data_IF_613209124982
#
_entry.id   IF_613209124982
#
_cell.length_a   1.000
_cell.length_b   1.000
_cell.length_c   1.000
_cell.angle_alpha   90.00
_cell.angle_beta   90.00
_cell.angle_gamma   90.00
#
_symmetry.space_group_name_H-M   'P 1'
#
loop_
_entity.id
_entity.type
_entity.pdbx_description
1 polymer ?
#
# COMPACT_ATOMS: atom_id res chain seq x y z
N UNK A 1 44.30 1.39 -11.39
CA UNK A 1 43.48 2.18 -11.31
C UNK A 1 42.11 1.80 -10.49
N UNK A 2 42.02 0.43 -9.85
CA UNK A 2 40.60 0.40 -8.60
C UNK A 2 41.04 1.14 -7.27
N UNK A 3 42.63 1.70 -6.64
CA UNK A 3 42.57 2.26 -5.84
C UNK A 3 41.88 3.57 -5.31
N UNK A 4 41.69 4.12 -6.63
CA UNK A 4 41.40 6.01 -6.86
C UNK A 4 39.85 5.53 -6.65
N UNK A 5 38.97 4.81 -7.13
CA UNK A 5 37.77 4.55 -7.07
C UNK A 5 37.14 4.11 -5.82
N UNK A 6 37.71 3.62 -4.76
CA UNK A 6 37.44 2.71 -3.31
C UNK A 6 37.83 3.87 -2.35
N UNK A 7 38.59 4.86 -2.62
CA UNK A 7 38.98 6.25 -2.08
C UNK A 7 37.55 7.12 -1.99
N UNK A 8 37.12 7.50 -3.35
CA UNK A 8 36.30 8.46 -3.84
C UNK A 8 35.10 7.89 -3.29
N UNK A 9 34.53 6.86 -3.34
CA UNK A 9 33.49 5.96 -2.49
C UNK A 9 33.40 5.99 -1.12
N UNK A 10 34.18 6.32 -0.19
CA UNK A 10 34.31 6.07 1.32
C UNK A 10 34.38 7.10 1.71
N UNK A 11 34.89 8.34 0.64
CA UNK A 11 34.45 10.15 1.10
C UNK A 11 33.02 10.63 1.13
N UNK A 12 32.29 10.09 -0.08
CA UNK A 12 30.92 10.67 0.06
C UNK A 12 29.74 9.83 0.87
N UNK A 13 30.05 8.84 1.51
CA UNK A 13 29.44 7.63 2.70
C UNK A 13 29.42 8.68 4.02
N UNK A 14 30.70 8.85 4.30
CA UNK A 14 30.61 9.79 5.91
C UNK A 14 29.99 11.20 5.13
N UNK A 15 30.08 11.89 4.09
CA UNK A 15 29.47 13.45 4.19
C UNK A 15 27.91 12.94 4.35
N UNK A 16 27.65 12.00 3.58
CA UNK A 16 25.60 12.19 3.55
C UNK A 16 25.71 11.43 5.01
N UNK A 17 26.02 10.38 5.74
CA UNK A 17 25.94 10.54 7.36
C UNK A 17 26.23 11.39 8.15
N UNK A 18 27.19 11.93 8.09
CA UNK A 18 27.08 13.24 8.99
C UNK A 18 25.68 14.58 8.69
N UNK A 19 25.33 14.68 7.27
CA UNK A 19 24.23 15.90 6.93
C UNK A 19 23.03 14.68 7.87
N UNK A 20 22.34 13.55 7.73
CA UNK A 20 21.69 13.22 8.25
C UNK A 20 21.34 13.13 9.70
N UNK A 21 22.82 13.06 10.48
CA UNK A 21 23.23 13.17 11.77
C UNK A 21 22.39 14.54 12.39
N UNK A 22 22.95 15.44 11.54
CA UNK A 22 22.59 17.21 11.61
C UNK A 22 21.22 17.26 11.74
N UNK A 23 20.76 16.31 10.69
CA UNK A 23 19.04 17.11 10.28
C UNK A 23 17.85 16.35 11.57
N UNK A 24 18.79 15.19 12.13
CA UNK A 24 17.98 14.33 12.76
C UNK A 24 17.76 15.29 14.19
N UNK A 25 18.93 15.92 14.52
CA UNK A 25 19.10 16.82 15.88
C UNK A 25 18.35 18.25 15.24
N UNK A 26 17.88 18.35 14.82
CA UNK A 26 17.25 19.68 14.30
C UNK A 26 15.81 19.36 14.37
N UNK A 27 15.67 18.29 13.86
CA UNK A 27 14.29 17.42 14.35
C UNK A 27 13.67 17.15 15.23
N UNK A 28 14.44 16.98 16.33
CA UNK A 28 14.24 16.03 17.66
C UNK A 28 14.53 17.66 18.61
N UNK A 29 14.61 18.73 18.07
CA UNK A 29 14.67 20.10 19.08
C UNK A 29 13.40 20.74 18.66
N UNK A 30 13.09 20.77 17.45
CA UNK A 30 11.54 21.31 16.69
C UNK A 30 10.29 20.42 17.33
N UNK A 31 10.49 19.25 17.49
CA UNK A 31 9.69 18.10 18.04
C UNK A 31 9.49 18.35 19.47
N UNK A 32 10.98 18.89 20.38
CA UNK A 32 10.56 19.16 21.74
C UNK A 32 9.84 20.10 21.83
N UNK A 33 10.01 21.06 20.91
CA UNK A 33 9.29 22.57 21.39
C UNK A 33 8.28 22.96 21.12
N UNK A 34 7.61 22.23 20.29
CA UNK A 34 6.39 21.69 20.04
C UNK A 34 5.66 21.06 21.43
N UNK A 35 5.73 19.92 21.53
CA UNK A 35 5.25 19.48 22.75
C UNK A 35 4.75 20.16 24.18
N UNK A 36 5.81 20.80 24.41
CA UNK A 36 5.33 22.14 25.43
C UNK A 36 4.91 22.93 25.55
N UNK A 37 4.07 23.09 24.20
CA UNK A 37 2.95 24.30 23.90
C UNK A 37 1.39 23.51 24.40
N UNK A 38 1.00 22.19 24.48
CA UNK A 38 0.04 20.95 24.44
C UNK A 38 -0.45 21.01 25.69
N UNK A 39 0.68 21.45 27.09
CA UNK A 39 0.46 20.99 28.09
C UNK A 39 -0.60 21.79 28.75
N UNK A 40 -0.95 22.72 28.51
CA UNK A 40 -1.90 23.92 29.05
C UNK A 40 -3.08 24.48 28.00
N UNK A 41 -4.62 23.68 28.11
CA UNK A 41 -5.78 24.10 28.01
C UNK A 41 -6.80 22.66 28.12
N UNK A 42 -6.91 22.12 29.77
CA UNK A 42 -7.58 22.61 30.84
C UNK A 42 -9.60 22.78 29.83
N UNK A 43 -10.15 22.27 30.46
CA UNK A 43 -11.36 22.20 30.47
C UNK A 43 -12.85 22.22 29.49
N UNK A 44 -13.52 21.05 29.79
CA UNK A 44 -14.38 20.60 30.28
C UNK A 44 -16.10 20.87 29.57
N UNK A 45 -16.44 19.81 29.84
CA UNK A 45 -18.30 19.80 29.73
C UNK A 45 -19.04 18.26 29.26
N UNK A 46 -18.75 17.10 30.06
CA UNK A 46 -19.98 17.05 31.48
C UNK A 46 -21.07 17.75 30.75
N UNK A 47 -22.42 16.72 30.97
CA UNK A 47 -23.47 16.12 30.70
C UNK A 47 -24.69 17.25 30.24
N UNK A 48 -25.47 16.46 29.43
CA UNK A 48 -27.26 16.63 29.40
C UNK A 48 -27.86 15.53 29.93
N UNK A 49 -28.43 15.27 31.17
CA UNK A 49 -29.60 14.67 31.52
C UNK A 49 -31.04 14.91 31.10
N UNK A 50 -31.81 14.17 30.72
CA UNK A 50 -33.28 13.19 31.01
C UNK A 50 -34.31 14.78 30.58
N UNK A 51 -35.95 13.81 30.73
CA UNK A 51 -36.59 12.83 30.74
C UNK A 51 -38.05 13.31 30.38
N UNK A 52 -38.43 12.26 29.12
CA UNK A 52 -40.08 11.93 29.46
C UNK A 52 -40.82 10.81 29.41
N UNK A 53 -41.44 10.41 30.33
CA UNK A 53 -42.05 8.81 30.96
C UNK A 53 -43.57 8.64 30.01
N UNK A 54 -43.92 7.45 29.52
CA UNK A 54 -45.16 6.48 29.46
C UNK A 54 -45.38 5.81 29.88
N UNK A 55 -45.70 5.24 30.81
CA UNK A 55 -46.90 4.08 31.32
C UNK A 55 -46.81 2.59 30.52
N UNK A 56 -46.50 1.76 30.98
CA UNK A 56 -46.95 0.84 32.05
C UNK A 56 -48.04 -0.40 31.34
N UNK A 57 -47.46 -1.19 31.69
CA UNK A 57 -48.28 -2.43 32.18
C UNK A 57 -47.65 -4.16 32.03
N UNK A 58 -47.65 -4.46 33.28
CA UNK A 58 -47.29 -6.02 33.67
C UNK A 58 -47.73 -7.27 33.06
N UNK A 59 -46.95 -7.98 32.69
CA UNK A 59 -47.45 -9.39 32.71
C UNK A 59 -46.53 -10.39 32.62
N UNK A 60 -46.11 -11.29 33.84
CA UNK A 60 -45.56 -12.68 34.03
C UNK A 60 -44.18 -13.09 33.49
N UNK A 61 -43.99 -13.88 34.26
CA UNK A 61 -42.59 -14.75 34.53
C UNK A 61 -43.20 -16.07 34.36
N UNK A 62 -41.61 -17.03 34.55
CA UNK A 62 -40.67 -17.07 33.70
C UNK A 62 -41.06 -18.69 33.54
N UNK A 63 -40.33 -19.33 32.41
CA UNK A 63 -39.46 -20.52 32.78
C UNK A 63 -37.73 -20.61 31.87
N UNK A 64 -37.22 -21.83 32.71
CA UNK A 64 -36.04 -22.15 32.99
C UNK A 64 -35.45 -22.96 31.69
N UNK A 65 -34.73 -23.33 31.45
CA UNK A 65 -33.35 -24.20 30.68
C UNK A 65 -32.50 -23.99 30.21
N UNK A 66 -31.53 -24.78 30.52
CA UNK A 66 -29.86 -24.67 29.89
C UNK A 66 -29.63 -25.17 28.54
N UNK A 67 -28.46 -25.21 28.10
CA UNK A 67 -27.98 -24.65 26.92
C UNK A 67 -27.86 -26.57 26.29
N UNK A 68 -28.38 -26.79 24.70
CA UNK A 68 -28.23 -28.01 24.09
C UNK A 68 -27.14 -27.62 22.39
N UNK A 69 -26.22 -28.49 22.46
CA UNK A 69 -25.34 -28.38 21.60
C UNK A 69 -25.71 -28.89 20.05
N UNK A 70 -25.15 -28.10 19.23
CA UNK A 70 -24.61 -29.33 17.91
C UNK A 70 -25.52 -29.56 16.78
N UNK A 71 -25.44 -29.23 15.96
CA UNK A 71 -25.15 -29.88 14.94
C UNK A 71 -24.91 -29.28 13.32
N UNK A 72 -23.55 -29.12 12.96
CA UNK A 72 -22.90 -28.56 11.87
C UNK A 72 -23.42 -30.15 10.40
N UNK A 73 -23.61 -29.60 9.62
CA UNK A 73 -24.00 -30.28 8.35
C UNK A 73 -23.44 -30.22 7.27
N UNK A 74 -22.39 -30.75 6.86
CA UNK A 74 -20.92 -30.87 5.75
C UNK A 74 -21.94 -30.07 4.26
N UNK A 75 -20.67 -29.18 3.81
CA UNK A 75 -20.97 -29.28 2.28
C UNK A 75 -19.36 -29.49 1.96
N UNK A 76 -18.76 -29.43 2.15
CA UNK A 76 -16.78 -29.64 1.88
C UNK A 76 -16.59 -30.48 0.68
N UNK A 77 -16.69 -29.61 -0.66
CA UNK A 77 -16.10 -30.15 -1.93
C UNK A 77 -14.43 -30.23 -1.89
N UNK A 78 -13.64 -31.18 -0.46
CA UNK A 78 -12.50 -30.77 -1.02
C UNK A 78 -11.28 -30.72 -1.91
N UNK A 79 -10.39 -29.84 -2.48
CA UNK A 79 -9.30 -30.03 -2.87
C UNK A 79 -8.43 -29.82 -2.42
N UNK A 80 -7.16 -30.42 -2.12
CA UNK A 80 -6.85 -30.89 -0.93
C UNK A 80 -5.42 -29.86 -0.90
N UNK A 81 -4.88 -28.96 -0.13
CA UNK A 81 -3.49 -29.39 0.26
C UNK A 81 -2.96 -28.52 1.59
N UNK A 82 -3.08 -29.49 2.65
CA UNK A 82 -1.95 -29.39 3.92
C UNK A 82 -3.14 -28.38 4.98
N UNK A 83 -2.94 -29.00 5.88
CA UNK A 83 -3.72 -27.84 7.33
C UNK A 83 -3.03 -26.50 7.17
N UNK A 84 -3.91 -25.45 6.48
CA UNK A 84 -3.84 -24.29 6.04
C UNK A 84 -4.81 -23.55 5.29
N UNK A 85 -4.73 -21.90 4.85
CA UNK A 85 -5.51 -21.26 4.71
C UNK A 85 -5.53 -21.13 3.56
N UNK A 86 -6.21 -21.47 2.19
CA UNK A 86 -6.17 -21.28 1.22
C UNK A 86 -5.88 -20.32 0.36
N UNK A 87 -5.05 -20.22 -1.21
CA UNK A 87 -4.94 -19.46 -1.58
C UNK A 87 -6.08 -18.53 -1.73
N UNK A 88 -5.99 -17.01 -2.08
CA UNK A 88 -6.94 -16.14 -2.24
C UNK A 88 -7.37 -16.49 -3.81
N UNK A 89 -8.40 -16.50 -4.25
CA UNK A 89 -9.44 -16.73 -5.78
C UNK A 89 -9.24 -15.22 -6.04
N UNK A 90 -8.34 -15.02 -7.21
CA UNK A 90 -8.68 -14.00 -8.12
C UNK A 90 -9.48 -13.00 -8.28
N UNK A 91 -10.89 -13.27 -7.88
CA UNK A 91 -11.77 -12.41 -7.95
C UNK A 91 -12.42 -12.01 -6.26
N UNK A 92 -11.74 -12.76 -5.67
CA UNK A 92 -11.88 -12.22 -3.75
C UNK A 92 -11.17 -10.92 -3.97
N UNK A 93 -10.34 -10.78 -4.43
CA UNK A 93 -9.23 -9.78 -4.67
C UNK A 93 -9.54 -8.07 -5.16
N UNK A 94 -9.33 -7.39 -4.95
CA UNK A 94 -9.48 -5.64 -5.46
C UNK A 94 -8.25 -5.54 -5.26
N UNK A 95 -7.77 -5.13 -6.36
CA UNK A 95 -6.35 -4.40 -6.82
C UNK A 95 -6.91 -3.15 -6.89
N UNK A 96 -6.03 -1.75 -6.13
CA UNK A 96 -6.15 -0.51 -6.54
C UNK A 96 -5.25 0.27 -6.55
N UNK A 97 -4.76 1.14 -7.92
CA UNK A 97 -3.87 1.78 -8.46
C UNK A 97 -3.39 2.98 -7.38
N UNK A 98 -2.99 3.55 -6.69
CA UNK A 98 -2.40 4.97 -5.74
C UNK A 98 -1.32 5.71 -6.08
N UNK A 99 -2.13 6.84 -6.07
CA UNK A 99 -0.84 7.97 -6.78
C UNK A 99 -0.48 8.58 -5.52
N UNK A 100 0.26 9.39 -5.12
CA UNK A 100 0.30 10.71 -3.70
C UNK A 100 -0.20 11.89 -3.78
N UNK A 101 -0.43 12.33 -5.34
CA UNK A 101 -1.37 13.31 -5.58
C UNK A 101 -1.85 13.24 -7.21
N UNK A 102 -3.08 13.70 -7.42
CA UNK A 102 -3.68 13.94 -8.90
C UNK A 102 -2.71 14.89 -9.52
N UNK A 103 -1.81 16.04 -9.37
CA UNK A 103 -1.23 16.65 -10.11
C UNK A 103 0.30 17.19 -9.30
N UNK A 104 0.98 17.08 -10.40
CA UNK A 104 2.14 17.27 -10.09
C UNK A 104 3.12 18.41 -10.86
N UNK A 105 3.81 19.56 -10.36
CA UNK A 105 4.08 20.44 -10.57
C UNK A 105 5.69 19.99 -11.51
N UNK A 106 6.15 21.08 -11.95
CA UNK A 106 7.40 20.53 -12.76
C UNK A 106 8.30 20.51 -11.67
N UNK A 107 9.33 19.14 -11.95
CA UNK A 107 9.89 18.81 -11.01
C UNK A 107 9.79 18.05 -9.45
N UNK A 108 8.09 18.23 -9.61
CA UNK A 108 7.58 16.83 -8.88
C UNK A 108 7.63 15.49 -9.28
N UNK A 109 8.00 14.28 -8.52
CA UNK A 109 7.71 12.90 -8.69
C UNK A 109 6.30 12.58 -8.32
N UNK A 110 5.92 12.18 -8.89
CA UNK A 110 4.80 11.00 -8.25
C UNK A 110 5.40 9.84 -7.37
N UNK A 111 4.61 9.72 -6.48
CA UNK A 111 4.69 8.11 -6.27
C UNK A 111 3.91 7.18 -6.00
N UNK A 112 3.72 6.26 -6.41
CA UNK A 112 2.83 5.12 -6.74
C UNK A 112 2.52 3.83 -5.83
N UNK A 113 1.93 4.14 -5.66
CA UNK A 113 1.70 2.31 -4.19
C UNK A 113 0.17 1.51 -5.16
N UNK A 114 0.21 0.31 -4.54
CA UNK A 114 -0.54 -0.92 -4.82
C UNK A 114 -1.46 -1.24 -3.36
N UNK A 115 -3.03 -0.83 -3.63
CA UNK A 115 -3.82 -1.38 -2.30
C UNK A 115 -4.17 -2.79 -2.72
N UNK A 116 -4.29 -3.59 -2.12
CA UNK A 116 -4.70 -5.16 -2.32
C UNK A 116 -5.88 -5.21 -1.53
N UNK A 117 -6.95 -5.37 -1.85
CA UNK A 117 -8.16 -5.60 -0.13
C UNK A 117 -8.52 -7.27 -0.73
N UNK A 118 -8.85 -7.88 0.28
CA UNK A 118 -9.62 -9.17 0.21
C UNK A 118 -11.23 -9.01 0.38
N UNK A 119 -11.70 -8.88 -0.62
CA UNK A 119 -13.11 -8.52 -0.95
C UNK A 119 -13.79 -9.98 -0.51
N UNK A 120 -13.41 -11.32 -0.66
CA UNK A 120 -14.04 -12.44 0.05
C UNK A 120 -14.74 -12.50 1.23
N UNK A 121 -15.40 -13.44 1.56
CA UNK A 121 -15.94 -13.73 2.78
C UNK A 121 -14.89 -14.37 3.69
N UNK A 122 -14.22 -14.52 3.39
CA UNK A 122 -13.00 -15.85 3.96
C UNK A 122 -11.50 -15.33 4.20
N UNK A 123 -10.66 -15.88 4.86
CA UNK A 123 -9.12 -15.23 5.02
C UNK A 123 -8.81 -16.27 4.03
N UNK A 124 -7.80 -15.62 3.12
CA UNK A 124 -6.87 -16.38 2.37
C UNK A 124 -5.71 -15.76 1.82
N UNK A 125 -4.30 -17.05 1.10
CA UNK A 125 -3.37 -16.36 1.40
C UNK A 125 -2.90 -15.44 0.00
N UNK A 126 -1.66 -14.51 0.29
CA UNK A 126 -1.63 -14.02 -1.46
C UNK A 126 0.16 -14.07 -0.99
N UNK A 127 0.62 -14.38 -2.09
CA UNK A 127 2.35 -13.56 -2.40
C UNK A 127 2.03 -11.95 -2.70
N UNK A 128 2.44 -11.28 -1.91
CA UNK A 128 2.61 -9.82 -2.31
C UNK A 128 4.16 -9.24 -2.47
N UNK A 129 5.41 -10.35 -2.58
CA UNK A 129 6.00 -10.20 -2.99
C UNK A 129 6.66 -8.92 -4.32
N UNK A 130 7.96 -8.74 -4.00
CA UNK A 130 8.10 -7.63 -5.32
C UNK A 130 8.08 -8.70 -6.48
N UNK A 131 8.02 -10.39 -6.72
CA UNK A 131 8.40 -10.06 -8.07
C UNK A 131 6.53 -10.74 -8.59
N UNK A 132 5.78 -10.34 -7.27
CA UNK A 132 4.28 -10.08 -8.12
C UNK A 132 3.87 -9.23 -8.13
N UNK A 133 4.48 -7.80 -7.75
CA UNK A 133 3.82 -6.22 -7.85
C UNK A 133 4.27 -5.57 -9.36
N UNK A 134 3.35 -4.75 -10.31
CA UNK A 134 3.92 -4.46 -10.87
C UNK A 134 2.99 -3.25 -11.18
N UNK A 135 3.63 -1.96 -11.77
CA UNK A 135 2.97 -0.81 -11.63
C UNK A 135 3.44 -0.22 -13.36
N UNK A 136 2.08 -0.12 -14.25
CA UNK A 136 1.71 0.50 -15.18
C UNK A 136 1.89 1.84 -15.47
N UNK A 137 2.45 3.22 -15.84
CA UNK A 137 1.64 4.21 -16.48
C UNK A 137 1.56 3.91 -18.08
N UNK A 138 0.41 4.55 -18.98
CA UNK A 138 0.12 4.80 -19.84
C UNK A 138 -0.73 6.06 -20.10
N UNK A 139 -0.29 6.77 -21.38
CA UNK A 139 -1.46 8.14 -21.82
C UNK A 139 -2.22 7.23 -23.36
N UNK A 140 -3.12 7.55 -22.87
CA UNK A 140 -4.01 6.97 -24.25
C UNK A 140 -3.81 5.55 -24.13
N UNK A 141 -3.95 4.99 -25.25
CA UNK A 141 -3.47 3.24 -25.56
C UNK A 141 -1.35 3.41 -25.72
N UNK A 142 -1.21 4.05 -25.12
CA UNK A 142 0.36 4.02 -25.24
C UNK A 142 0.99 3.68 -24.17
N UNK A 143 1.93 2.24 -23.57
CA UNK A 143 2.61 2.23 -22.78
C UNK A 143 3.95 3.50 -22.58
N UNK A 144 4.11 4.30 -21.19
CA UNK A 144 4.60 4.96 -21.11
C UNK A 144 5.96 4.40 -20.12
N UNK A 145 5.81 3.80 -19.08
CA UNK A 145 6.40 2.90 -18.23
C UNK A 145 5.91 1.82 -17.53
N UNK A 146 6.83 0.72 -17.29
CA UNK A 146 6.51 -0.16 -16.21
C UNK A 146 7.38 -0.17 -14.98
N UNK A 147 7.13 -0.71 -13.97
CA UNK A 147 7.75 -0.93 -12.83
C UNK A 147 9.04 -2.02 -13.04
N UNK A 148 8.45 -2.78 -13.97
CA UNK A 148 9.31 -4.10 -14.22
C UNK A 148 10.35 -4.17 -15.36
N UNK A 149 10.19 -3.08 -16.36
CA UNK A 149 11.24 -3.01 -17.33
C UNK A 149 12.65 -2.98 -16.94
N UNK A 150 12.90 -2.06 -15.64
CA UNK A 150 14.46 -1.87 -15.24
C UNK A 150 14.74 -2.37 -13.63
N UNK A 151 13.82 -3.26 -13.20
CA UNK A 151 14.00 -3.67 -11.78
C UNK A 151 15.08 -4.46 -12.08
N UNK A 152 15.79 -3.77 -11.11
CA UNK A 152 17.61 -4.02 -10.83
C UNK A 152 17.97 -5.72 -9.87
N UNK A 153 16.68 -6.76 -10.40
CA UNK A 153 16.82 -8.04 -9.42
C UNK A 153 16.38 -8.98 -10.44
N UNK A 154 17.63 -9.77 -10.28
CA UNK A 154 17.60 -11.36 -11.05
C UNK A 154 16.76 -12.06 -9.68
N UNK A 155 15.97 -13.35 -10.41
CA UNK A 155 14.90 -14.00 -9.68
C UNK A 155 16.24 -14.56 -8.07
N UNK A 156 17.27 -14.30 -8.50
CA UNK A 156 17.89 -15.05 -7.14
C UNK A 156 18.94 -13.98 -6.30
N UNK A 157 18.12 -13.08 -6.52
CA UNK A 157 18.67 -11.25 -5.89
C UNK A 157 17.92 -11.05 -4.69
N UNK A 158 18.32 -11.13 -3.38
CA UNK A 158 17.84 -10.58 -2.10
C UNK A 158 16.37 -9.43 -2.50
N UNK A 159 16.30 -9.21 -3.49
CA UNK A 159 15.04 -8.02 -4.06
C UNK A 159 14.25 -8.40 -4.59
N UNK A 160 14.13 -9.59 -5.42
CA UNK A 160 13.72 -10.82 -5.69
C UNK A 160 12.61 -11.69 -4.63
N UNK A 161 12.07 -11.21 -3.46
CA UNK A 161 11.68 -12.53 -2.57
C UNK A 161 10.15 -12.24 -2.38
N UNK A 162 9.49 -13.70 -2.80
CA UNK A 162 8.36 -14.59 -2.44
C UNK A 162 8.14 -13.80 -0.87
N UNK A 163 6.79 -13.27 -1.13
CA UNK A 163 5.92 -12.90 0.21
C UNK A 163 4.63 -13.61 0.83
N UNK A 164 4.44 -14.73 1.16
CA UNK A 164 2.75 -15.09 1.47
C UNK A 164 2.35 -14.30 2.71
N UNK A 165 1.16 -13.93 2.45
CA UNK A 165 0.37 -12.84 3.88
C UNK A 165 -0.99 -13.38 3.52
N UNK A 166 -1.38 -14.20 5.00
CA UNK A 166 -2.27 -14.18 4.96
C UNK A 166 -3.42 -12.99 4.92
N UNK A 167 -4.83 -12.54 4.60
CA UNK A 167 -5.64 -11.63 4.58
C UNK A 167 -6.65 -11.59 4.85
N UNK A 168 -7.03 -11.02 5.73
CA UNK A 168 -8.39 -11.23 6.09
C UNK A 168 -9.78 -10.48 5.47
N UNK A 169 -10.84 -11.54 5.79
CA UNK A 169 -12.27 -10.35 4.82
C UNK A 169 -11.97 -8.88 5.05
N UNK A 170 -12.08 -8.17 3.90
CA UNK A 170 -11.91 -6.27 4.42
C UNK A 170 -10.39 -6.15 4.52
N UNK A 171 -9.79 -6.80 4.70
CA UNK A 171 -8.23 -6.20 5.09
C UNK A 171 -7.58 -6.11 4.14
N UNK A 172 -6.89 -4.45 3.95
CA UNK A 172 -6.34 -3.52 2.91
C UNK A 172 -5.02 -3.77 3.30
N UNK A 173 -4.06 -4.49 2.67
CA UNK A 173 -2.62 -4.50 2.39
C UNK A 173 -2.27 -3.44 1.42
N UNK A 174 -1.36 -2.69 1.71
CA UNK A 174 -0.35 -1.65 1.08
C UNK A 174 0.65 -1.72 0.30
N UNK A 175 0.97 -1.44 -0.43
CA UNK A 175 2.81 -1.84 -0.74
C UNK A 175 3.77 -0.67 -0.10
N UNK A 176 4.91 -0.63 -0.48
CA UNK A 176 5.68 0.33 -0.42
C UNK A 176 5.49 1.43 -1.85
N UNK A 177 5.78 2.57 -1.37
CA UNK A 177 5.71 3.31 -2.83
C UNK A 177 7.10 3.61 -3.91
N UNK A 178 6.73 3.33 -4.75
CA UNK A 178 8.09 3.44 -6.07
C UNK A 178 7.57 4.71 -6.25
N UNK A 179 9.04 5.47 -6.79
CA UNK A 179 9.10 6.96 -6.79
C UNK A 179 9.20 6.71 -8.84
N UNK A 180 8.35 7.14 -9.43
CA UNK A 180 8.93 7.34 -10.95
C UNK A 180 9.30 8.55 -11.50
N UNK A 181 10.10 8.77 -12.09
CA UNK A 181 11.12 9.73 -12.47
C UNK A 181 10.95 10.48 -13.82
N UNK A 182 9.38 10.31 -14.12
CA UNK A 182 9.05 10.99 -15.21
C UNK A 182 9.75 10.78 -16.59
N UNK A 183 10.00 9.38 -16.52
CA UNK A 183 10.81 9.02 -17.96
C UNK A 183 10.35 7.49 -18.12
N UNK A 184 10.45 7.39 -19.94
CA UNK A 184 10.34 6.07 -20.40
C UNK A 184 10.66 5.10 -20.22
N UNK A 185 9.93 3.84 -20.08
CA UNK A 185 11.05 2.60 -19.91
C UNK A 185 10.46 1.67 -21.47
N UNK A 186 11.42 0.97 -21.58
CA UNK A 186 11.73 0.05 -22.61
C UNK A 186 12.46 -1.16 -21.66
N UNK A 187 12.45 -2.38 -21.93
CA UNK A 187 13.02 -3.37 -21.38
C UNK A 187 14.13 -4.11 -22.25
N UNK A 188 14.22 -3.70 -22.98
CA UNK A 188 15.88 -3.72 -23.50
C UNK A 188 16.70 -2.43 -23.51
N UNK A 189 16.15 -1.45 -23.08
CA UNK A 189 17.50 -0.03 -22.61
C UNK A 189 16.90 0.41 -21.65
N UNK A 190 17.64 -0.49 -20.19
CA UNK A 190 17.95 0.65 -18.76
C UNK A 190 18.64 1.13 -18.63
N UNK A 191 18.88 1.99 -19.53
CA UNK A 191 20.06 3.22 -19.76
C UNK A 191 19.73 4.12 -19.05
N UNK A 192 20.37 5.08 -18.38
CA UNK A 192 20.48 6.48 -17.30
C UNK A 192 20.16 7.48 -18.05
N UNK A 193 19.85 7.54 -19.45
CA UNK A 193 19.07 8.37 -20.53
C UNK A 193 18.00 8.67 -20.93
N UNK A 194 16.98 7.33 -20.63
CA UNK A 194 15.64 7.69 -20.74
C UNK A 194 15.20 9.26 -21.32
N UNK A 195 14.05 9.23 -21.79
CA UNK A 195 13.60 9.81 -22.29
C UNK A 195 12.47 10.80 -21.60
N UNK A 196 12.66 11.99 -21.27
CA UNK A 196 11.39 12.59 -20.73
C UNK A 196 10.17 12.25 -21.45
N UNK A 197 8.82 12.28 -19.83
CA UNK A 197 7.90 12.02 -20.65
C UNK A 197 6.87 13.60 -20.73
N UNK A 198 6.27 13.75 -21.85
CA UNK A 198 5.03 15.17 -22.42
C UNK A 198 4.83 15.93 -20.47
N UNK A 199 4.75 16.91 -20.31
CA UNK A 199 4.23 17.76 -19.31
C UNK A 199 3.03 18.60 -19.76
N UNK A 200 2.92 19.78 -19.04
CA UNK A 200 2.27 20.93 -19.78
C UNK A 200 0.74 20.43 -19.83
N UNK A 201 0.33 19.77 -18.85
CA UNK A 201 -0.69 19.35 -18.16
C UNK A 201 -1.31 18.29 -18.94
N UNK A 202 -0.31 17.54 -19.62
CA UNK A 202 -0.48 15.59 -19.64
C UNK A 202 -1.50 14.84 -18.83
N UNK A 203 -2.35 14.25 -19.31
CA UNK A 203 -2.87 12.70 -18.34
C UNK A 203 -2.52 12.16 -18.55
N UNK A 204 -2.18 11.18 -17.36
CA UNK A 204 -1.80 9.94 -17.40
C UNK A 204 -2.44 8.88 -16.58
N UNK A 205 -2.33 7.68 -17.02
CA UNK A 205 -2.96 6.57 -16.00
C UNK A 205 -2.25 5.56 -15.49
N UNK A 206 -2.32 5.22 -14.13
CA UNK A 206 -1.72 4.52 -13.07
C UNK A 206 -2.61 2.95 -12.93
N UNK A 207 -2.16 1.79 -13.62
CA UNK A 207 -2.87 0.36 -13.10
C UNK A 207 -1.87 -0.19 -12.58
N UNK A 208 -2.49 -1.14 -11.43
CA UNK A 208 -1.75 -2.10 -10.16
C UNK A 208 -1.94 -3.58 -11.21
N UNK A 209 -1.20 -4.74 -10.89
CA UNK A 209 -1.27 -5.83 -10.64
C UNK A 209 -0.45 -6.47 -9.40
N UNK A 210 -1.10 -7.34 -8.72
CA UNK A 210 -0.60 -8.46 -8.47
C UNK A 210 -1.23 -10.10 -8.39
N UNK A 211 0.47 -10.82 -8.80
CA UNK A 211 0.12 -11.71 -9.52
C UNK A 211 -0.47 -11.41 -10.85
N UNK A 212 -1.45 -12.31 -11.34
CA UNK A 212 -2.95 -12.48 -12.12
C UNK A 212 -3.66 -11.43 -11.46
N UNK A 213 -3.54 -10.52 -10.69
CA UNK A 213 -5.12 -9.68 -10.38
C UNK A 213 -4.51 -8.71 -10.90
N UNK A 214 -5.40 -7.87 -11.52
CA UNK A 214 -5.10 -6.41 -12.27
C UNK A 214 -6.17 -5.61 -11.65
N UNK A 215 -5.87 -4.29 -11.47
CA UNK A 215 -6.88 -3.58 -11.68
C UNK A 215 -7.92 -2.84 -12.56
N UNK A 216 -9.24 -3.07 -12.36
CA UNK A 216 -10.36 -2.23 -13.10
C UNK A 216 -10.28 -1.21 -13.46
N UNK A 217 -10.73 -0.87 -14.48
CA UNK A 217 -10.82 0.00 -14.83
C UNK A 217 -10.75 1.48 -13.93
N UNK A 218 -12.34 1.37 -13.05
CA UNK A 218 -12.87 2.10 -11.73
C UNK A 218 -11.55 1.81 -10.59
N UNK A 219 -10.37 1.06 -10.57
CA UNK A 219 -9.48 1.26 -9.55
C UNK A 219 -8.50 1.95 -10.47
N UNK A 220 -8.07 1.89 -11.44
CA UNK A 220 -6.64 2.78 -12.13
C UNK A 220 -7.02 4.25 -11.42
N UNK A 221 -5.53 5.21 -11.66
CA UNK A 221 -5.55 6.35 -11.09
C UNK A 221 -4.87 7.05 -12.27
N UNK A 222 -5.90 8.35 -12.42
CA UNK A 222 -5.56 9.71 -13.20
C UNK A 222 -4.94 10.57 -12.37
N UNK A 223 -3.72 10.98 -12.68
CA UNK A 223 -2.70 12.11 -12.71
C UNK A 223 -2.59 12.92 -13.94
N UNK A 224 -2.32 14.31 -13.76
CA UNK A 224 -1.33 15.28 -14.46
C UNK A 224 0.05 15.73 -13.92
N UNK A 225 0.70 15.83 -15.40
CA UNK A 225 1.90 16.32 -15.39
C UNK A 225 1.78 17.89 -15.81
N UNK A 226 2.57 18.81 -15.07
CA UNK A 226 2.91 20.12 -15.56
C UNK A 226 4.21 20.38 -16.00
#
# INVERSE_FOLDING_TARGET
>A
MSQSESRARARVFRRRRAVLAFAFLGVVAVGLSLWTRVTLAQSEVSESSSPLPSSAASSSAPVSAEPSASSASDSASASTSGDGIPSCESDALTVVAVTDKSTYSEGEFPVFTIQLTNSGDVACSVNVGTSQLSLTVTSGDTTIWRSADCATGSADSDEYWDYVKVVEPGETLESVGVTWDRVFSDSSSCDASAESVTAGGAAYWLSASVGDVTSSDENMKQFFLY
#
